data_IF_939899251983
#
_entry.id   IF_939899251983
#
_cell.length_a   1.000
_cell.length_b   1.000
_cell.length_c   1.000
_cell.angle_alpha   90.00
_cell.angle_beta   90.00
_cell.angle_gamma   90.00
#
_symmetry.space_group_name_H-M   'P 1'
#
loop_
_entity.id
_entity.type
_entity.pdbx_description
1 polymer ?
#
# COMPACT_ATOMS: atom_id res chain seq x y z
N UNK A 1 -10.46 -15.72 -3.91
CA UNK A 1 -10.39 -14.71 -2.66
C UNK A 1 -10.05 -13.36 -2.98
N UNK A 2 -8.76 -13.02 -3.86
CA UNK A 2 -8.63 -11.40 -3.99
C UNK A 2 -9.94 -10.33 -4.34
N UNK A 3 -10.69 -11.07 -5.13
CA UNK A 3 -11.44 -10.18 -5.88
C UNK A 3 -13.01 -9.53 -5.00
N UNK A 4 -13.17 -10.11 -3.75
CA UNK A 4 -13.94 -10.37 -2.74
C UNK A 4 -13.29 -9.18 -1.34
N UNK A 5 -12.22 -9.31 -1.14
CA UNK A 5 -11.28 -8.23 -0.45
C UNK A 5 -10.87 -7.15 -0.66
N UNK A 6 -10.93 -6.81 -2.64
CA UNK A 6 -11.05 -5.47 -2.84
C UNK A 6 -12.34 -4.94 -2.94
N UNK A 7 -12.89 -5.59 -3.47
CA UNK A 7 -14.77 -5.14 -3.56
C UNK A 7 -15.02 -4.62 -2.11
N UNK A 8 -15.05 -5.36 -1.23
CA UNK A 8 -15.08 -4.76 0.09
C UNK A 8 -14.60 -3.52 0.39
N UNK A 9 -13.17 -3.78 0.12
CA UNK A 9 -12.47 -2.70 0.30
C UNK A 9 -12.63 -1.01 0.09
N UNK A 10 -13.36 -1.19 -0.84
CA UNK A 10 -13.51 -0.01 -1.72
C UNK A 10 -14.98 0.37 -2.20
N UNK A 11 -16.06 0.14 -1.41
CA UNK A 11 -17.22 0.07 -0.89
C UNK A 11 -17.06 0.61 0.82
N UNK A 12 -15.91 0.69 1.58
CA UNK A 12 -15.82 0.78 3.04
C UNK A 12 -16.72 2.50 3.32
N UNK A 13 -16.06 3.22 2.40
CA UNK A 13 -16.51 4.27 2.59
C UNK A 13 -18.15 5.09 2.55
N UNK A 14 -18.99 3.86 1.60
CA UNK A 14 -20.61 3.86 1.79
C UNK A 14 -21.12 2.73 2.75
N UNK A 15 -19.97 2.72 3.56
CA UNK A 15 -20.79 1.70 4.66
C UNK A 15 -21.03 2.49 5.98
N UNK A 16 -22.58 2.55 6.13
CA UNK A 16 -22.84 2.95 7.61
C UNK A 16 -22.18 2.38 9.04
N UNK A 17 -21.76 1.46 8.81
CA UNK A 17 -21.56 0.60 10.37
C UNK A 17 -20.54 -0.18 10.35
N UNK A 18 -19.34 0.13 9.22
CA UNK A 18 -17.83 -0.81 9.40
C UNK A 18 -16.99 0.44 8.84
N UNK A 19 -15.93 0.92 9.37
CA UNK A 19 -14.89 1.97 9.24
C UNK A 19 -13.72 0.86 9.15
N UNK A 20 -13.60 -0.07 9.43
CA UNK A 20 -12.95 -1.35 9.75
C UNK A 20 -13.14 -2.64 8.75
N UNK A 21 -12.15 -2.91 8.04
CA UNK A 21 -12.34 -4.09 6.87
C UNK A 21 -10.95 -5.10 7.35
N UNK A 22 -10.96 -6.55 7.79
CA UNK A 22 -10.03 -7.05 8.08
C UNK A 22 -9.80 -8.23 6.82
N UNK A 23 -8.68 -8.36 6.44
CA UNK A 23 -8.42 -9.24 5.45
C UNK A 23 -7.01 -10.29 5.71
N UNK A 24 -7.90 -11.33 5.98
CA UNK A 24 -6.87 -13.06 6.65
C UNK A 24 -6.69 -13.43 5.58
N UNK A 25 -5.43 -13.99 5.23
CA UNK A 25 -5.05 -15.16 4.57
C UNK A 25 -3.76 -15.48 4.52
N UNK A 26 -3.87 -17.07 4.50
CA UNK A 26 -2.54 -18.10 4.81
C UNK A 26 -1.02 -16.83 4.46
N UNK A 27 0.13 -17.72 4.76
CA UNK A 27 1.50 -17.08 3.45
C UNK A 27 1.18 -17.24 2.38
N UNK A 28 1.96 -16.93 1.53
CA UNK A 28 1.51 -16.63 -0.23
C UNK A 28 0.41 -16.58 -0.88
N UNK A 29 -0.83 -15.88 -0.03
CA UNK A 29 -2.12 -16.08 -0.49
C UNK A 29 -2.08 -14.66 -1.77
N UNK A 30 -0.84 -13.89 -1.16
CA UNK A 30 -1.11 -12.59 -2.31
C UNK A 30 -1.74 -11.59 -1.54
N UNK A 31 -2.04 -11.17 0.01
CA UNK A 31 -1.95 -9.91 0.49
C UNK A 31 -1.41 -8.96 0.33
N UNK A 32 -0.15 -8.97 -0.20
CA UNK A 32 0.80 -7.64 -0.91
C UNK A 32 -0.09 -7.41 -1.86
N UNK A 33 -0.52 -8.01 -3.20
CA UNK A 33 -1.54 -8.11 -4.22
C UNK A 33 -2.63 -7.47 -3.91
N UNK A 34 -3.24 -7.80 -3.17
CA UNK A 34 -4.92 -7.20 -2.52
C UNK A 34 -4.50 -5.68 -2.20
N UNK A 35 -3.71 -5.66 -1.02
CA UNK A 35 -2.91 -4.14 -0.85
C UNK A 35 -3.11 -3.19 -2.01
N UNK A 36 -2.13 -3.61 -2.80
CA UNK A 36 -1.74 -2.77 -3.85
C UNK A 36 -2.66 -2.63 -4.89
N UNK A 37 -3.50 -3.56 -5.19
CA UNK A 37 -5.09 -3.26 -6.42
C UNK A 37 -6.03 -2.91 -5.53
N UNK A 38 -6.31 -2.57 -4.09
CA UNK A 38 -7.38 -1.62 -3.51
C UNK A 38 -6.50 -0.12 -3.02
N UNK A 39 -5.25 0.06 -3.08
CA UNK A 39 -4.51 1.17 -3.12
C UNK A 39 -4.80 2.01 -4.54
N UNK A 40 -4.55 1.23 -5.46
CA UNK A 40 -4.49 1.99 -7.39
C UNK A 40 -6.06 1.59 -7.37
N UNK A 41 -6.71 1.06 -7.28
CA UNK A 41 -8.38 1.29 -7.78
C UNK A 41 -9.15 2.62 -6.68
N UNK A 42 -8.55 2.46 -5.55
CA UNK A 42 -9.00 3.91 -5.06
C UNK A 42 -8.79 5.21 -5.30
N UNK A 43 -7.19 5.18 -5.42
CA UNK A 43 -7.04 6.76 -5.80
C UNK A 43 -7.24 6.74 -7.35
N UNK A 44 -7.42 5.61 -8.43
CA UNK A 44 -8.30 5.99 -9.64
C UNK A 44 -9.57 6.88 -9.35
N UNK A 45 -10.19 6.29 -8.69
CA UNK A 45 -12.11 7.27 -8.33
C UNK A 45 -11.50 8.16 -7.77
N UNK A 46 -10.47 8.25 -6.83
CA UNK A 46 -10.99 9.54 -5.69
C UNK A 46 -9.60 10.24 -6.17
N UNK A 47 -9.27 10.91 -6.73
CA UNK A 47 -8.13 11.46 -7.35
C UNK A 47 -7.26 12.27 -6.30
N UNK A 48 -8.25 13.13 -5.32
CA UNK A 48 -7.18 13.70 -3.95
C UNK A 48 -7.27 13.29 -2.96
N UNK A 49 -7.56 12.47 -2.46
CA UNK A 49 -7.87 11.20 -1.40
C UNK A 49 -5.86 11.12 -1.23
N UNK A 50 -5.39 10.85 -0.14
CA UNK A 50 -4.64 9.89 0.57
C UNK A 50 -4.15 9.03 1.09
N UNK A 51 -3.66 8.10 0.89
CA UNK A 51 -3.30 6.88 1.49
C UNK A 51 -2.25 6.50 2.28
N UNK A 52 -2.52 6.14 3.47
CA UNK A 52 -1.23 6.38 4.25
C UNK A 52 -0.90 3.96 4.30
N UNK A 53 -0.10 3.99 4.12
CA UNK A 53 0.30 2.75 3.95
C UNK A 53 1.32 2.69 5.41
N UNK A 54 0.83 1.93 6.51
CA UNK A 54 1.97 0.87 7.58
C UNK A 54 1.91 -0.34 7.52
N UNK A 55 3.16 -0.53 8.38
CA UNK A 55 4.11 -1.80 8.31
C UNK A 55 4.68 -1.91 9.50
N UNK A 56 4.65 -3.75 10.70
CA UNK A 56 5.90 -3.25 11.30
C UNK A 56 6.79 -3.50 10.76
N UNK A 57 6.95 -3.89 9.42
CA UNK A 57 8.71 -4.12 9.15
C UNK A 57 8.49 -3.22 8.04
N UNK A 58 9.68 -2.52 7.49
CA UNK A 58 10.36 -2.16 6.66
C UNK A 58 10.44 -2.48 5.26
N UNK A 59 10.53 -3.90 4.81
CA UNK A 59 10.42 -4.56 3.87
C UNK A 59 9.20 -4.79 3.50
N UNK A 60 8.30 -4.72 4.27
CA UNK A 60 6.59 -5.05 3.81
C UNK A 60 6.03 -3.53 3.18
N UNK A 61 6.88 -2.49 3.76
CA UNK A 61 5.68 -1.56 2.98
C UNK A 61 7.11 -1.07 1.73
N UNK A 62 8.04 -1.35 1.48
CA UNK A 62 9.10 -1.21 0.23
C UNK A 62 8.38 -2.38 -0.86
N UNK A 63 8.06 -3.57 -0.29
CA UNK A 63 7.39 -4.44 -1.29
C UNK A 63 6.28 -3.80 -1.71
N UNK A 64 5.38 -3.26 -0.83
CA UNK A 64 4.18 -2.33 -1.30
C UNK A 64 4.41 -1.22 -2.75
N UNK A 65 5.36 -0.47 -1.67
CA UNK A 65 6.05 0.05 -2.81
C UNK A 65 6.44 0.20 -4.21
N UNK A 66 6.97 -0.91 -4.14
CA UNK A 66 7.61 -1.24 -5.77
C UNK A 66 6.63 -1.56 -6.09
N UNK A 67 5.16 -1.93 -6.15
CA UNK A 67 4.32 -2.65 -6.98
C UNK A 67 3.37 -1.81 -7.21
N UNK A 68 3.08 -0.68 -6.66
CA UNK A 68 2.02 0.18 -6.53
C UNK A 68 2.45 1.61 -7.92
N UNK A 69 3.36 1.08 -8.28
CA UNK A 69 4.40 1.85 -9.35
C UNK A 69 3.85 2.26 -10.77
N UNK A 70 4.22 3.72 -11.28
CA UNK A 70 4.58 4.15 -12.20
C UNK A 70 3.44 5.55 -12.10
N UNK A 71 2.03 5.50 -11.53
CA UNK A 71 1.31 6.39 -11.96
C UNK A 71 -0.03 7.32 -10.60
N UNK A 72 1.26 7.03 -9.57
CA UNK A 72 0.97 7.44 -8.15
C UNK A 72 1.88 8.13 -7.74
N UNK A 73 1.91 9.16 -7.18
CA UNK A 73 2.44 9.90 -6.51
C UNK A 73 2.92 9.15 -4.82
N UNK A 74 4.43 8.96 -4.38
CA UNK A 74 4.15 8.34 -3.04
C UNK A 74 5.59 8.88 -2.27
N UNK A 75 4.89 8.78 -1.29
CA UNK A 75 6.10 9.25 -0.37
C UNK A 75 6.69 8.41 0.87
N UNK A 76 8.30 7.90 1.06
CA UNK A 76 8.29 6.75 2.13
C UNK A 76 8.86 7.52 2.83
N UNK A 77 8.46 7.97 3.98
CA UNK A 77 8.70 8.25 5.24
C UNK A 77 9.39 7.09 6.32
N UNK A 78 10.30 6.86 6.81
CA UNK A 78 11.16 5.98 7.65
C UNK A 78 12.76 6.46 7.77
N UNK A 79 13.94 5.82 8.60
CA UNK A 79 15.37 5.79 8.57
C UNK A 79 15.57 5.04 7.67
N UNK A 80 16.17 5.42 7.02
CA UNK A 80 17.40 4.73 5.92
C UNK A 80 17.86 3.98 6.10
N UNK A 81 18.04 2.77 6.48
CA UNK A 81 18.93 1.62 6.27
C UNK A 81 20.35 1.46 5.42
N UNK A 82 21.03 1.53 6.01
CA UNK A 82 22.24 2.07 5.12
C UNK A 82 22.70 0.07 4.39
N UNK A 83 22.33 0.12 3.30
CA UNK A 83 23.15 -0.99 2.63
C UNK A 83 24.61 -0.76 2.32
N UNK A 84 25.12 -1.93 2.94
CA UNK A 84 26.86 -2.24 2.64
C UNK A 84 27.20 -1.41 1.82
N UNK A 85 26.90 -0.56 0.46
CA UNK A 85 27.51 -0.51 -0.34
C UNK A 85 27.11 1.08 -0.77
N UNK A 86 27.40 2.04 0.45
CA UNK A 86 28.00 3.32 0.80
C UNK A 86 26.86 4.51 -0.51
N UNK A 87 26.31 4.29 -1.08
CA UNK A 87 25.12 5.36 -1.26
C UNK A 87 24.27 5.30 -0.54
N UNK A 88 24.37 7.18 -0.45
CA UNK A 88 23.24 7.86 0.36
C UNK A 88 21.95 8.20 -0.86
N UNK A 89 20.47 7.34 -0.36
CA UNK A 89 19.81 7.36 -1.27
C UNK A 89 19.15 8.52 -0.03
N UNK A 90 19.00 10.65 -1.05
CA UNK A 90 18.44 11.30 0.00
C UNK A 90 16.92 10.81 -0.03
N UNK A 91 16.27 11.61 1.10
CA UNK A 91 14.77 11.65 1.17
C UNK A 91 14.09 11.49 -0.20
N UNK A 92 13.76 10.12 -0.57
CA UNK A 92 13.49 9.36 -1.84
C UNK A 92 11.81 10.58 -1.82
N UNK A 93 11.61 11.35 -2.65
CA UNK A 93 10.25 11.23 -3.37
C UNK A 93 10.47 10.42 -4.30
N UNK A 94 10.10 8.57 -4.29
CA UNK A 94 10.24 7.99 -5.24
C UNK A 94 8.46 8.45 -5.99
N UNK A 95 9.08 9.41 -7.01
CA UNK A 95 8.12 9.55 -7.77
C UNK A 95 6.62 9.80 -7.47
#
# INVERSE_FOLDING_TARGET
MKKLGVQKALSLDSMVDSDILLIQGPPGTGKTTTIVEIVQRYLKANKRDKILVVSQSNQAVDNVLEKICENIKAIRVGKVEKTEDGERTKVSEIA
#
